data_IF_535139614256
#
_entry.id   IF_535139614256
#
_cell.length_a   1.000
_cell.length_b   1.000
_cell.length_c   1.000
_cell.angle_alpha   90.00
_cell.angle_beta   90.00
_cell.angle_gamma   90.00
#
_symmetry.space_group_name_H-M   'P 1'
#
loop_
_entity.id
_entity.type
_entity.pdbx_description
1 polymer ?
#
# COMPACT_ATOMS: atom_id res chain seq x y z
N UNK A 1 13.67 -14.27 16.85
CA UNK A 1 13.73 -14.75 15.23
C UNK A 1 13.14 -13.65 14.76
N UNK A 2 13.41 -12.79 13.64
CA UNK A 2 11.94 -12.16 12.51
C UNK A 2 11.63 -13.52 12.07
N UNK A 3 9.81 -13.04 12.28
CA UNK A 3 8.89 -13.96 11.08
C UNK A 3 9.53 -13.28 9.51
N UNK A 4 10.03 -14.21 9.22
CA UNK A 4 9.93 -14.69 8.03
C UNK A 4 8.88 -14.60 6.86
N UNK A 5 8.94 -13.30 6.41
CA UNK A 5 7.42 -13.43 5.37
C UNK A 5 8.13 -14.63 3.98
N UNK A 6 7.62 -15.83 3.80
CA UNK A 6 7.77 -16.26 2.66
C UNK A 6 7.38 -16.09 0.85
N UNK A 7 6.28 -15.06 1.19
CA UNK A 7 6.33 -14.40 -0.07
C UNK A 7 6.33 -12.90 -0.44
N UNK A 8 7.60 -12.71 0.62
CA UNK A 8 8.19 -11.52 -0.10
C UNK A 8 9.28 -11.25 -0.92
N UNK A 9 8.99 -10.42 -1.78
CA UNK A 9 10.14 -10.37 -3.15
C UNK A 9 10.91 -9.11 -2.91
N UNK A 10 11.89 -9.01 -3.94
CA UNK A 10 13.55 -7.89 -3.46
C UNK A 10 12.16 -7.08 -3.69
N UNK A 11 11.60 -6.62 -5.05
CA UNK A 11 10.74 -5.47 -5.14
C UNK A 11 9.84 -4.99 -4.07
N UNK A 12 8.90 -6.16 -3.86
CA UNK A 12 8.14 -5.73 -2.25
C UNK A 12 8.97 -5.14 -1.25
N UNK A 13 9.55 -5.70 -0.91
CA UNK A 13 10.63 -5.19 0.29
C UNK A 13 11.31 -3.90 0.02
N UNK A 14 11.80 -3.48 -1.39
CA UNK A 14 12.41 -2.15 -2.07
C UNK A 14 11.08 -1.14 -1.71
N UNK A 15 9.96 -1.63 -2.30
CA UNK A 15 8.80 -0.63 -2.11
C UNK A 15 8.56 -0.85 -0.71
N UNK A 16 8.55 -1.50 0.34
CA UNK A 16 8.46 -0.87 1.17
C UNK A 16 9.31 0.11 2.09
N UNK A 17 10.73 -0.23 1.74
CA UNK A 17 11.86 1.31 1.93
C UNK A 17 11.53 2.36 1.74
N UNK A 18 10.97 2.41 0.04
CA UNK A 18 10.89 3.30 -0.16
C UNK A 18 9.79 4.49 0.14
N UNK A 19 8.68 3.83 0.64
CA UNK A 19 7.41 4.61 1.23
C UNK A 19 8.21 4.81 2.72
N UNK A 20 8.57 3.57 3.22
CA UNK A 20 9.70 4.13 4.65
C UNK A 20 10.33 5.51 4.94
N UNK A 21 11.47 5.19 3.79
CA UNK A 21 12.54 6.12 3.79
C UNK A 21 11.39 7.81 3.16
N UNK A 22 10.48 7.77 2.65
CA UNK A 22 9.76 9.06 2.43
C UNK A 22 8.73 9.79 3.70
N UNK A 23 8.35 8.63 4.68
CA UNK A 23 7.45 9.04 5.94
C UNK A 23 8.68 9.49 6.53
N UNK A 24 9.99 8.81 6.81
CA UNK A 24 10.86 9.25 7.64
C UNK A 24 11.21 10.70 7.46
N UNK A 25 11.67 11.03 5.84
CA UNK A 25 12.05 12.32 5.83
C UNK A 25 11.06 13.12 6.02
N UNK A 26 9.66 13.32 5.47
CA UNK A 26 8.67 14.16 6.00
C UNK A 26 8.81 14.35 7.70
N UNK A 27 8.88 12.96 8.49
CA UNK A 27 8.73 13.64 9.97
C UNK A 27 9.85 14.34 10.03
N UNK A 28 11.45 14.21 9.31
CA UNK A 28 12.29 14.64 10.16
C UNK A 28 12.07 16.22 9.19
N UNK A 29 11.20 16.65 8.20
CA UNK A 29 11.23 17.81 7.75
C UNK A 29 10.56 18.57 8.84
N UNK A 30 9.35 17.70 9.35
CA UNK A 30 8.52 18.60 10.64
C UNK A 30 9.19 19.07 11.72
N UNK A 31 10.00 17.86 11.84
CA UNK A 31 10.92 18.15 13.30
C UNK A 31 10.11 17.35 14.50
N UNK A 32 9.54 16.11 14.08
CA UNK A 32 8.69 15.10 14.72
C UNK A 32 9.91 13.80 15.64
N UNK A 33 9.66 13.62 16.93
CA UNK A 33 10.34 11.98 17.03
C UNK A 33 9.11 11.39 16.58
N UNK A 34 9.73 9.78 16.53
CA UNK A 34 8.95 8.82 15.88
C UNK A 34 7.57 8.33 17.01
N UNK A 35 8.18 9.24 18.38
CA UNK A 35 6.87 9.15 19.40
C UNK A 35 5.86 10.39 18.91
N UNK A 36 6.42 11.33 18.58
CA UNK A 36 5.08 12.22 18.17
C UNK A 36 4.46 12.03 17.15
N UNK A 37 5.01 11.09 15.76
CA UNK A 37 3.99 10.76 14.20
C UNK A 37 3.37 9.45 15.24
N UNK A 38 3.71 8.97 16.57
CA UNK A 38 3.17 7.82 16.96
C UNK A 38 2.05 8.63 17.33
N UNK A 39 2.06 8.90 18.34
CA UNK A 39 0.76 10.05 19.09
C UNK A 39 -0.49 10.49 18.23
N UNK A 40 0.15 10.98 17.43
CA UNK A 40 -0.98 11.51 16.43
C UNK A 40 -1.20 10.51 15.41
N UNK A 41 -0.80 9.53 15.11
CA UNK A 41 -1.22 8.41 14.61
C UNK A 41 -2.13 7.28 15.39
N UNK A 42 -1.71 7.57 16.41
CA UNK A 42 -2.25 6.52 17.45
C UNK A 42 -1.98 5.27 17.57
N UNK A 43 -0.61 5.38 17.13
CA UNK A 43 0.60 3.88 17.55
C UNK A 43 1.22 4.43 18.20
N UNK A 44 2.17 3.00 18.71
CA UNK A 44 3.86 3.93 19.52
C UNK A 44 4.59 3.82 18.21
N UNK A 45 5.01 5.05 19.28
CA UNK A 45 6.95 4.99 18.36
C UNK A 45 7.55 3.65 17.74
N UNK A 46 7.09 2.89 18.56
CA UNK A 46 8.14 1.61 17.95
C UNK A 46 7.41 1.14 16.57
N UNK A 47 6.19 1.39 16.58
CA UNK A 47 5.63 1.19 15.38
C UNK A 47 5.79 2.12 14.19
N UNK A 48 5.80 3.56 14.05
CA UNK A 48 6.83 4.45 13.11
C UNK A 48 7.91 3.91 12.63
N UNK A 49 8.70 3.07 13.92
CA UNK A 49 10.33 2.91 13.82
C UNK A 49 10.20 1.72 12.58
N UNK A 50 9.29 0.76 12.78
CA UNK A 50 8.85 -0.78 12.21
C UNK A 50 8.19 -0.09 11.16
N UNK A 51 7.58 1.13 10.55
CA UNK A 51 7.21 1.34 9.32
C UNK A 51 7.82 1.87 8.55
N UNK A 52 9.41 3.09 8.97
CA UNK A 52 10.13 3.71 8.33
C UNK A 52 11.10 2.33 7.99
N UNK A 53 11.09 1.47 8.74
CA UNK A 53 12.27 0.60 8.32
C UNK A 53 11.75 -0.61 6.91
N UNK A 54 10.10 -0.17 6.71
CA UNK A 54 9.80 -1.31 5.53
C UNK A 54 9.25 -2.49 6.09
N UNK A 55 9.09 -2.17 7.30
CA UNK A 55 9.16 -3.70 7.81
C UNK A 55 6.90 -4.31 6.96
N UNK A 56 7.50 -5.37 6.60
CA UNK A 56 6.05 -5.73 6.01
C UNK A 56 4.82 -6.45 6.94
N UNK A 57 5.40 -6.41 8.35
CA UNK A 57 4.27 -7.43 9.54
C UNK A 57 3.32 -5.67 9.69
N UNK A 58 3.43 -4.65 9.38
CA UNK A 58 2.61 -3.75 9.78
C UNK A 58 1.40 -4.08 9.11
N UNK A 59 0.47 -3.38 9.31
CA UNK A 59 -1.06 -3.46 9.12
C UNK A 59 -1.13 -1.96 8.27
N UNK A 60 -1.36 -1.94 6.44
CA UNK A 60 -1.38 -1.50 5.81
C UNK A 60 -1.74 -0.41 5.66
N UNK A 61 -3.11 -0.46 6.36
CA UNK A 61 -3.91 0.79 7.11
C UNK A 61 -3.07 1.50 7.85
N UNK A 62 -2.31 1.42 8.66
CA UNK A 62 -1.55 2.07 9.54
C UNK A 62 -0.59 2.60 9.10
N UNK A 63 0.20 2.02 7.83
CA UNK A 63 1.16 2.47 7.35
C UNK A 63 0.50 4.04 5.55
N UNK A 64 -0.63 3.70 5.38
CA UNK A 64 -1.24 4.37 4.82
C UNK A 64 -1.61 5.84 5.79
N UNK A 65 -2.32 5.63 6.69
CA UNK A 65 -2.31 6.96 8.00
C UNK A 65 -1.50 7.46 8.32
N UNK A 66 0.01 6.77 8.29
CA UNK A 66 1.01 7.25 8.69
C UNK A 66 1.69 8.28 7.81
N UNK A 67 1.73 7.61 6.61
CA UNK A 67 1.82 8.76 5.08
C UNK A 67 0.75 9.96 5.01
N UNK A 68 -0.12 9.78 5.37
CA UNK A 68 -1.12 10.96 5.00
C UNK A 68 -0.82 12.06 6.38
N UNK A 69 -0.98 11.37 7.86
CA UNK A 69 -0.72 12.25 9.04
C UNK A 69 0.60 13.15 8.71
N UNK A 70 1.87 12.76 8.14
CA UNK A 70 2.93 13.38 8.17
C UNK A 70 3.28 13.88 6.54
N UNK A 71 1.97 13.97 5.41
CA UNK A 71 1.90 14.63 4.05
C UNK A 71 2.78 14.27 3.50
N UNK A 72 3.04 12.49 3.41
CA UNK A 72 3.19 11.51 2.12
C UNK A 72 2.45 11.59 1.56
N UNK A 73 2.17 11.85 -0.23
CA UNK A 73 1.57 11.69 -1.21
C UNK A 73 1.03 10.16 -1.13
N UNK A 74 -0.20 9.55 -1.29
CA UNK A 74 -0.41 8.24 -1.99
C UNK A 74 -1.04 8.08 -3.08
N UNK A 75 -0.61 7.58 -3.82
CA UNK A 75 -1.32 7.66 -5.54
C UNK A 75 -1.23 8.79 -6.23
N UNK A 76 -0.34 9.50 -6.21
CA UNK A 76 -0.18 10.80 -6.75
C UNK A 76 -1.12 12.14 -6.35
N UNK A 77 -1.91 11.60 -4.97
CA UNK A 77 -3.28 12.54 -5.11
C UNK A 77 -2.56 12.82 -3.17
N UNK A 78 -2.46 14.55 -3.37
CA UNK A 78 -2.19 15.52 -1.89
C UNK A 78 -2.93 15.59 -0.77
N UNK A 79 -4.26 15.04 -1.40
CA UNK A 79 -5.57 15.56 -0.08
C UNK A 79 -6.20 14.60 -0.24
N UNK A 80 -7.39 14.15 0.87
CA UNK A 80 -8.19 12.98 1.31
C UNK A 80 -9.35 13.42 -0.05
N UNK A 81 -9.53 14.93 -0.65
CA UNK A 81 -10.41 14.73 -1.36
C UNK A 81 -10.14 14.11 -3.41
N UNK A 82 -8.99 14.67 -3.54
CA UNK A 82 -8.28 13.79 -4.39
C UNK A 82 -8.00 12.09 -4.34
N UNK A 83 -7.85 11.39 -3.28
CA UNK A 83 -8.24 10.25 -2.59
C UNK A 83 -9.36 9.33 -2.88
N UNK A 84 -10.83 10.36 -2.37
CA UNK A 84 -11.70 9.72 -2.72
C UNK A 84 -12.44 10.29 -4.47
N UNK A 85 -11.77 10.73 -4.71
CA UNK A 85 -12.06 10.95 -6.61
C UNK A 85 -11.44 9.99 -7.03
N UNK A 86 -10.37 9.47 -6.95
CA UNK A 86 -9.63 8.42 -7.61
C UNK A 86 -10.42 7.15 -6.78
N UNK A 87 -10.76 6.98 -5.79
CA UNK A 87 -11.56 5.73 -5.00
C UNK A 87 -13.09 5.49 -5.96
N UNK A 88 -13.91 7.01 -6.17
CA UNK A 88 -15.16 6.76 -7.23
C UNK A 88 -15.00 6.20 -8.56
N UNK A 89 -13.42 7.09 -9.45
CA UNK A 89 -13.38 6.36 -10.65
C UNK A 89 -13.06 5.22 -10.78
N UNK A 90 -12.27 4.71 -10.12
CA UNK A 90 -12.01 3.07 -9.48
C UNK A 90 -13.69 2.62 -9.38
N UNK A 91 -14.36 2.70 -8.32
CA UNK A 91 -15.55 2.04 -8.48
C UNK A 91 -15.90 2.09 -9.59
N UNK A 92 -16.58 3.17 -10.55
CA UNK A 92 -16.86 3.69 -11.70
C UNK A 92 -16.94 2.45 -12.99
N UNK A 93 -15.22 2.21 -12.57
CA UNK A 93 -14.70 1.59 -13.66
C UNK A 93 -14.77 0.24 -13.55
N UNK A 94 -15.02 -0.60 -12.45
CA UNK A 94 -15.05 -1.48 -11.69
C UNK A 94 -16.63 -1.77 -12.11
N UNK A 95 -17.13 -1.43 -11.98
CA UNK A 95 -18.36 -1.94 -12.06
C UNK A 95 -19.31 -2.07 -13.44
N UNK A 96 -18.42 -1.35 -14.61
CA UNK A 96 -18.39 -2.12 -16.10
C UNK A 96 -17.98 -3.21 -16.23
N UNK A 97 -17.36 -3.82 -14.95
CA UNK A 97 -16.49 -5.04 -15.32
C UNK A 97 -17.29 -6.01 -15.10
N UNK A 98 -17.15 -7.48 -15.83
CA UNK A 98 -18.22 -8.48 -15.15
C UNK A 98 -17.71 -8.72 -14.08
N UNK A 99 -18.51 -9.63 -12.87
CA UNK A 99 -18.52 -9.62 -11.48
C UNK A 99 -17.88 -11.20 -11.22
N UNK A 100 -17.59 -12.02 -12.42
CA UNK A 100 -17.31 -13.31 -12.45
C UNK A 100 -16.47 -13.42 -13.24
N UNK A 101 -14.90 -13.76 -13.80
CA UNK A 101 -13.90 -14.01 -14.86
C UNK A 101 -13.68 -15.85 -14.97
N UNK A 102 -14.24 -16.02 -16.06
CA UNK A 102 -14.40 -17.40 -16.02
C UNK A 102 -12.64 -17.90 -17.05
N UNK A 103 -12.43 -18.48 -16.14
CA UNK A 103 -10.99 -19.25 -17.28
C UNK A 103 -11.14 -19.47 -18.68
N UNK A 104 -11.27 -19.17 -19.44
CA UNK A 104 -12.11 -19.37 -20.81
C UNK A 104 -11.02 -20.88 -21.23
N UNK A 105 -11.46 -22.02 -20.41
CA UNK A 105 -11.17 -23.10 -21.04
C UNK A 105 -11.05 -23.46 -22.85
N UNK A 106 -10.45 -23.10 -23.30
CA UNK A 106 -10.25 -23.24 -24.78
C UNK A 106 -9.76 -24.75 -24.97
N UNK A 107 -10.51 -25.72 -24.85
CA UNK A 107 -10.80 -26.50 -25.49
C UNK A 107 -10.92 -26.64 -26.45
N UNK A 108 -9.20 -26.83 -27.71
CA UNK A 108 -9.11 -27.18 -28.60
C UNK A 108 -9.53 -28.24 -29.36
N UNK A 109 -10.64 -28.86 -29.36
CA UNK A 109 -11.50 -29.88 -30.75
C UNK A 109 -10.89 -29.46 -32.06
N UNK A 110 -9.77 -29.83 -32.27
CA UNK A 110 -9.14 -30.22 -33.73
C UNK A 110 -10.20 -31.33 -34.05
N UNK A 111 -10.85 -31.90 -34.07
CA UNK A 111 -11.22 -33.29 -34.56
C UNK A 111 -12.30 -32.80 -35.93
N UNK A 112 -11.39 -32.73 -36.69
CA UNK A 112 -12.14 -33.23 -38.38
C UNK A 112 -11.38 -34.02 -39.58
N UNK A 113 -11.00 -34.98 -38.96
CA UNK A 113 -11.07 -36.17 -39.81
C UNK A 113 -11.99 -35.88 -41.15
N UNK A 114 -11.65 -35.67 -42.19
CA UNK A 114 -12.28 -36.02 -43.43
C UNK A 114 -11.56 -35.59 -44.23
#
# INVERSE_FOLDING_TARGET
>A
MPKVIPWIDQATADALRVLGGQIREARHARKWTAEDLGERVGVTGRTVTAIESGKPTVAVGTVLRTALVVGVDLFEASSPEEIARLRRRGEERLALIPRRTFASTSTVANDSAF
#
